data_IF_794841544050
#
_entry.id   IF_794841544050
#
_cell.length_a   1.000
_cell.length_b   1.000
_cell.length_c   1.000
_cell.angle_alpha   90.00
_cell.angle_beta   90.00
_cell.angle_gamma   90.00
#
_symmetry.space_group_name_H-M   'P 1'
#
loop_
_entity.id
_entity.type
_entity.pdbx_description
1 polymer ?
#
# COMPACT_ATOMS: atom_id res chain seq x y z
N UNK A 1 5.27 -18.64 3.39
CA UNK A 1 3.89 -18.15 4.22
C UNK A 1 3.17 -17.05 4.05
N UNK A 2 1.73 -17.36 4.50
CA UNK A 2 1.30 -16.22 4.53
C UNK A 2 0.82 -15.30 5.70
N UNK A 3 0.79 -13.89 5.71
CA UNK A 3 0.61 -13.28 6.67
C UNK A 3 -0.82 -12.45 6.70
N UNK A 4 -0.92 -12.34 7.51
CA UNK A 4 -2.68 -11.39 8.13
C UNK A 4 -1.70 -9.84 8.13
N UNK A 5 -1.87 -8.14 7.84
CA UNK A 5 -1.37 -7.78 7.76
C UNK A 5 -2.10 -6.43 8.94
N UNK A 6 -3.69 -6.19 8.12
CA UNK A 6 -4.58 -5.53 8.94
C UNK A 6 -5.77 -5.82 7.63
N UNK A 7 -7.12 -5.16 7.77
CA UNK A 7 -7.67 -4.86 7.61
C UNK A 7 -7.75 -3.92 6.60
N UNK A 8 -8.57 -3.89 5.44
CA UNK A 8 -8.36 -2.48 4.55
C UNK A 8 -8.48 -1.04 5.46
N UNK A 9 -8.89 -0.36 5.10
CA UNK A 9 -8.87 1.25 5.68
C UNK A 9 -9.97 1.93 5.32
N UNK A 10 -11.17 1.57 6.41
CA UNK A 10 -12.36 1.72 5.93
C UNK A 10 -13.02 3.34 5.78
N UNK A 11 -12.07 4.24 6.25
CA UNK A 11 -12.25 5.36 5.89
C UNK A 11 -11.18 6.57 4.66
N UNK A 12 -10.38 4.96 4.10
CA UNK A 12 -9.38 5.31 2.58
C UNK A 12 -10.85 5.93 1.37
N UNK A 13 -11.64 5.60 1.48
CA UNK A 13 -12.77 5.68 0.45
C UNK A 13 -13.52 7.15 0.14
N UNK A 14 -13.06 7.94 1.77
CA UNK A 14 -13.14 9.48 1.91
C UNK A 14 -12.31 10.08 1.35
N UNK A 15 -11.18 9.84 1.24
CA UNK A 15 -10.14 10.49 0.41
C UNK A 15 -9.89 10.56 -0.97
N UNK A 16 -11.10 9.85 -2.06
CA UNK A 16 -11.18 9.29 -3.10
C UNK A 16 -11.01 11.04 -3.79
N UNK A 17 -10.45 11.63 -5.24
CA UNK A 17 -10.58 12.56 -5.90
C UNK A 17 -11.80 12.83 -6.14
N UNK A 18 -13.19 11.97 -6.33
CA UNK A 18 -14.15 12.32 -6.81
C UNK A 18 -15.19 12.65 -5.38
N UNK A 19 -14.42 12.38 -4.40
CA UNK A 19 -14.71 12.72 -2.90
C UNK A 19 -14.45 13.98 -2.36
N UNK A 20 -12.85 14.21 -2.80
CA UNK A 20 -12.21 15.39 -1.92
C UNK A 20 -11.09 15.36 -3.20
N UNK A 21 -10.83 16.37 -3.35
CA UNK A 21 -9.92 16.66 -4.81
C UNK A 21 -8.56 16.88 -3.93
N UNK A 22 -7.61 16.07 -4.68
CA UNK A 22 -6.35 15.84 -4.14
C UNK A 22 -4.87 16.52 -5.14
N UNK A 23 -5.32 17.35 -5.42
CA UNK A 23 -4.15 18.11 -6.44
C UNK A 23 -3.06 17.73 -7.28
N UNK A 24 -2.87 16.04 -6.39
CA UNK A 24 -1.39 15.68 -7.01
C UNK A 24 -1.63 14.82 -8.21
N UNK A 25 -2.43 14.35 -8.79
CA UNK A 25 -3.32 13.50 -9.80
C UNK A 25 -2.62 12.20 -9.77
N UNK A 26 -1.96 11.95 -8.16
CA UNK A 26 -2.03 10.21 -8.23
C UNK A 26 -2.86 9.93 -6.49
N UNK A 27 -3.95 10.62 -6.18
CA UNK A 27 -4.52 10.19 -5.51
C UNK A 27 -3.53 10.21 -3.82
N UNK A 28 -2.67 11.06 -3.73
CA UNK A 28 -1.31 10.98 -2.50
C UNK A 28 -3.04 10.79 -0.88
N UNK A 29 -4.05 11.68 -0.70
CA UNK A 29 -4.80 11.70 0.28
C UNK A 29 -5.08 10.47 0.66
N UNK A 30 -5.83 9.45 -0.50
CA UNK A 30 -6.27 8.48 -0.40
C UNK A 30 -5.29 7.00 -0.09
N UNK A 31 -3.79 7.19 -0.93
CA UNK A 31 -2.93 6.30 -0.56
C UNK A 31 -2.09 6.36 1.23
N UNK A 32 -2.35 7.75 1.70
CA UNK A 32 -2.38 7.85 2.99
C UNK A 32 -2.88 7.49 3.73
N UNK A 33 -3.97 7.32 3.76
CA UNK A 33 -5.73 7.19 4.31
C UNK A 33 -5.50 5.61 4.50
N UNK A 34 -5.07 5.10 3.16
CA UNK A 34 -5.56 3.38 2.95
C UNK A 34 -3.90 3.06 3.71
N UNK A 35 -2.78 3.48 3.88
CA UNK A 35 -1.64 2.73 4.49
C UNK A 35 -1.42 2.96 5.50
N UNK A 36 -2.97 3.56 6.57
CA UNK A 36 -2.19 4.00 7.62
C UNK A 36 -2.47 2.32 8.61
N UNK A 37 -3.30 1.58 8.31
CA UNK A 37 -2.98 0.20 9.14
C UNK A 37 -1.89 -0.67 9.26
N UNK A 38 -1.50 -0.29 8.06
CA UNK A 38 -0.15 -0.94 7.62
C UNK A 38 1.22 -0.10 7.55
N UNK A 39 0.72 0.86 8.45
CA UNK A 39 2.12 1.59 8.95
C UNK A 39 3.12 1.00 9.47
N UNK A 40 2.75 0.52 10.62
CA UNK A 40 3.53 -0.56 11.24
C UNK A 40 2.91 -1.33 11.63
N UNK A 41 3.57 -2.93 11.09
CA UNK A 41 2.74 -4.09 11.72
C UNK A 41 4.16 -4.61 12.34
N UNK A 42 3.83 -5.40 13.67
CA UNK A 42 4.76 -6.68 13.92
C UNK A 42 3.97 -7.99 13.40
N UNK A 43 4.60 -8.83 13.15
CA UNK A 43 4.21 -10.21 12.69
C UNK A 43 4.43 -11.02 14.11
N UNK A 44 3.75 -12.19 14.10
CA UNK A 44 3.74 -13.46 15.02
C UNK A 44 5.05 -13.76 15.30
N UNK A 45 6.08 -13.82 14.16
CA UNK A 45 7.44 -14.33 14.30
C UNK A 45 8.38 -13.34 14.76
N UNK A 46 8.12 -12.08 15.12
CA UNK A 46 8.52 -10.74 15.54
C UNK A 46 9.48 -10.39 14.32
N UNK A 47 8.81 -10.67 12.97
CA UNK A 47 9.07 -10.07 12.14
C UNK A 47 8.13 -8.65 11.96
N UNK A 48 9.37 -6.96 11.51
CA UNK A 48 8.33 -5.86 11.23
C UNK A 48 8.19 -5.55 9.84
N UNK A 49 6.87 -5.60 9.34
CA UNK A 49 6.82 -5.08 8.26
C UNK A 49 6.09 -3.35 8.62
N UNK A 50 6.48 -2.52 7.52
CA UNK A 50 6.14 -0.84 7.30
C UNK A 50 6.01 -0.84 6.20
N UNK A 51 4.82 -0.01 5.65
CA UNK A 51 4.31 0.46 4.56
C UNK A 51 4.23 2.02 4.94
N UNK A 52 4.64 3.07 3.85
CA UNK A 52 4.97 4.15 3.80
C UNK A 52 5.20 4.83 2.12
N UNK A 53 4.88 6.21 2.46
CA UNK A 53 5.00 7.13 1.08
C UNK A 53 5.70 8.15 1.19
N UNK A 54 6.75 8.41 1.03
CA UNK A 54 7.07 10.17 0.25
C UNK A 54 6.76 10.19 -1.36
N UNK A 55 6.21 11.29 -0.70
CA UNK A 55 5.71 12.06 -2.03
C UNK A 55 4.99 10.85 -2.95
N UNK A 56 5.64 10.62 -4.05
CA UNK A 56 4.88 9.15 -5.10
C UNK A 56 5.70 8.30 -4.92
N UNK A 57 6.63 8.27 -4.12
CA UNK A 57 7.06 6.76 -3.70
C UNK A 57 6.54 6.23 -2.36
N UNK A 58 6.36 4.94 -2.63
CA UNK A 58 5.83 4.22 -1.93
C UNK A 58 7.09 3.23 -1.49
N UNK A 59 7.34 3.05 -0.03
CA UNK A 59 8.11 2.05 0.46
C UNK A 59 8.10 0.93 1.01
N UNK A 60 7.93 -0.26 1.11
CA UNK A 60 7.72 -1.23 2.07
C UNK A 60 8.93 -2.22 2.51
N UNK A 61 9.11 -2.36 3.99
CA UNK A 61 9.93 -2.93 4.60
C UNK A 61 9.77 -4.61 5.53
N UNK A 62 10.27 -5.34 5.31
CA UNK A 62 9.68 -6.78 6.07
C UNK A 62 11.31 -6.93 6.46
N UNK A 63 11.28 -6.89 7.66
CA UNK A 63 12.60 -7.15 8.37
C UNK A 63 13.72 -6.33 7.97
N UNK A 64 14.78 -6.76 7.27
CA UNK A 64 15.90 -6.38 6.56
C UNK A 64 15.56 -6.19 5.39
N UNK A 65 14.91 -6.21 4.63
CA UNK A 65 14.88 -5.82 3.37
C UNK A 65 13.22 -5.10 2.85
N UNK A 66 13.75 -4.34 2.23
CA UNK A 66 13.08 -3.16 1.09
C UNK A 66 12.59 -3.21 -0.04
N UNK A 67 11.64 -2.80 0.03
CA UNK A 67 11.24 -3.15 -1.90
C UNK A 67 10.18 -1.37 -2.16
N UNK A 68 11.05 -0.79 -2.96
CA UNK A 68 10.37 0.24 -3.40
C UNK A 68 9.38 0.44 -4.78
N UNK A 69 8.37 1.40 -4.98
CA UNK A 69 7.35 1.65 -6.08
C UNK A 69 6.72 3.21 -6.15
N UNK A 70 5.94 3.20 -7.07
CA UNK A 70 5.95 4.70 -7.75
C UNK A 70 4.70 4.52 -7.87
N UNK A 71 4.00 5.49 -7.03
CA UNK A 71 2.16 6.01 -7.37
C UNK A 71 1.96 6.90 -8.78
N UNK A 72 3.06 6.62 -9.79
CA UNK A 72 2.60 7.15 -11.02
C UNK A 72 2.89 6.07 -11.58
N UNK A 73 1.35 5.15 -12.53
CA UNK A 73 1.38 4.30 -13.67
C UNK A 73 0.42 5.37 -15.00
N UNK A 74 0.87 5.80 -15.92
CA UNK A 74 0.46 6.56 -16.98
C UNK A 74 -0.46 5.56 -17.90
N UNK A 75 0.43 3.97 -17.42
CA UNK A 75 -0.38 2.99 -18.76
C UNK A 75 -2.04 2.55 -17.62
N UNK A 76 -2.26 2.95 -16.44
CA UNK A 76 -3.48 2.53 -15.85
C UNK A 76 -4.62 3.27 -15.89
N UNK A 77 -4.39 4.90 -16.11
CA UNK A 77 -5.49 5.77 -16.43
C UNK A 77 -5.39 6.74 -14.96
N UNK A 78 -6.67 7.09 -14.58
CA UNK A 78 -6.55 7.87 -13.10
C UNK A 78 -7.14 7.28 -12.07
N UNK A 79 -7.60 6.05 -12.46
CA UNK A 79 -7.93 5.30 -10.68
C UNK A 79 -6.84 4.87 -9.90
N UNK A 80 -7.17 5.90 -8.89
CA UNK A 80 -6.39 6.00 -7.43
C UNK A 80 -6.17 4.61 -6.83
N UNK A 81 -7.08 4.17 -6.66
CA UNK A 81 -7.28 2.33 -6.23
C UNK A 81 -6.55 1.37 -6.53
N UNK A 82 -6.53 1.52 -8.49
CA UNK A 82 -5.57 0.85 -9.17
C UNK A 82 -4.31 0.89 -9.24
N UNK A 83 -3.83 2.33 -8.97
CA UNK A 83 -2.45 2.59 -9.16
C UNK A 83 -1.95 2.78 -7.17
N UNK A 84 -2.78 2.34 -6.31
CA UNK A 84 -1.98 2.54 -5.52
C UNK A 84 -2.12 0.78 -5.06
N UNK A 85 -2.71 0.30 -5.59
CA UNK A 85 -2.61 -1.62 -5.72
C UNK A 85 -1.51 -2.64 -6.04
N UNK A 86 -0.97 -1.74 -7.40
CA UNK A 86 -0.25 -2.04 -8.27
C UNK A 86 0.98 -1.52 -7.43
N UNK A 87 1.22 -0.13 -6.86
CA UNK A 87 2.30 0.18 -6.19
C UNK A 87 2.65 -1.06 -5.42
N UNK A 88 1.49 -1.11 -4.43
CA UNK A 88 1.68 -1.97 -3.32
C UNK A 88 2.51 -3.53 -3.70
N UNK A 89 1.47 -3.91 -4.21
CA UNK A 89 2.32 -5.36 -5.74
C UNK A 89 3.52 -5.20 -5.62
N UNK A 90 4.01 -3.97 -6.23
CA UNK A 90 5.89 -4.19 -6.64
C UNK A 90 6.47 -3.29 -5.74
N UNK A 91 6.11 -2.94 -4.76
CA UNK A 91 7.36 -3.02 -3.41
C UNK A 91 7.04 -3.88 -2.58
N UNK A 92 6.02 -4.96 -2.64
CA UNK A 92 5.88 -5.85 -2.11
C UNK A 92 7.03 -6.79 -2.62
N UNK A 93 6.91 -6.89 -4.02
CA UNK A 93 8.09 -7.96 -5.11
C UNK A 93 9.14 -7.51 -5.08
N UNK A 94 9.39 -6.40 -5.05
CA UNK A 94 10.56 -5.74 -4.66
C UNK A 94 11.47 -5.66 -3.61
N UNK A 95 10.36 -6.29 -2.29
CA UNK A 95 11.27 -6.78 -1.17
C UNK A 95 11.27 -8.43 -0.91
N UNK A 96 10.80 -8.66 -1.60
CA UNK A 96 10.49 -10.46 -1.68
C UNK A 96 9.83 -11.07 -1.40
N UNK A 97 8.31 -10.32 -1.47
CA UNK A 97 7.33 -10.64 -1.11
C UNK A 97 5.91 -10.35 -1.95
N UNK A 98 4.78 -11.14 -2.01
CA UNK A 98 3.60 -10.85 -2.33
C UNK A 98 2.44 -10.36 -1.45
N UNK A 99 2.00 -9.20 -2.21
CA UNK A 99 0.98 -8.59 -1.41
C UNK A 99 -0.26 -8.59 -2.02
N UNK A 100 -1.31 -9.24 -0.95
CA UNK A 100 -2.85 -10.07 -1.67
C UNK A 100 -3.59 -8.99 -0.99
N UNK A 101 -5.11 -8.75 -1.05
CA UNK A 101 -6.16 -8.73 -0.17
C UNK A 101 -7.44 -9.76 -0.67
N UNK A 102 -7.74 -10.38 0.43
CA UNK A 102 -8.91 -11.11 0.66
C UNK A 102 -9.94 -10.81 1.32
N UNK A 103 -11.32 -10.29 0.65
CA UNK A 103 -12.23 -9.99 1.69
C UNK A 103 -12.18 -8.94 2.57
N UNK A 104 -11.26 -7.92 2.20
CA UNK A 104 -11.16 -6.60 2.71
C UNK A 104 -9.93 -6.99 3.90
N UNK A 105 -9.24 -7.84 3.66
CA UNK A 105 -8.18 -8.25 4.45
C UNK A 105 -7.04 -8.56 4.25
N UNK A 106 -5.55 -7.11 3.91
CA UNK A 106 -4.36 -7.22 3.52
C UNK A 106 -3.63 -8.38 3.91
N UNK A 107 -3.08 -8.90 2.99
CA UNK A 107 -1.80 -10.45 3.54
C UNK A 107 -0.25 -9.94 2.46
N UNK A 108 0.68 -10.47 2.85
CA UNK A 108 2.02 -10.56 2.47
C UNK A 108 2.43 -12.00 2.81
N UNK A 109 2.83 -12.37 1.75
CA UNK A 109 3.42 -14.26 1.27
C UNK A 109 5.19 -13.82 0.88
N UNK A 110 5.77 -14.93 1.80
CA UNK A 110 7.07 -14.54 1.84
C UNK A 110 7.64 -15.80 2.47
#
# INVERSE_FOLDING_TARGET
>A
MKWRLAEESSGADDHLPEVKPDGSGVGINYADAYLKPIAKVLLEDGTRVTCSRRGIKLTMKIGDKAGEALLRRLEHGPDVRVILRKALCEAAANAGATFSVTDGVMYLEF
#
